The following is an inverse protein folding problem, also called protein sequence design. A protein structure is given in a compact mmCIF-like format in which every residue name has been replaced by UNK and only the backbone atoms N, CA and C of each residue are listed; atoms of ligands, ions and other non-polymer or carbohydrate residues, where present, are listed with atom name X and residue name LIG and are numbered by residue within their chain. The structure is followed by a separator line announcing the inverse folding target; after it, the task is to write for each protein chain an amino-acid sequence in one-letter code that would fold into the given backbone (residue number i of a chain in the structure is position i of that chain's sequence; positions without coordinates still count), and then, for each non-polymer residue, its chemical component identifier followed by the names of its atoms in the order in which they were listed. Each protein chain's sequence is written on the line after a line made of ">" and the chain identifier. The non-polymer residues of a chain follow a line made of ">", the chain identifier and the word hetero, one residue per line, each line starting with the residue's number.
data_IF_443627331653
#
_entry.id   IF_443627331653
#
_cell.length_a   1.000
_cell.length_b   1.000
_cell.length_c   1.000
_cell.angle_alpha   90.00
_cell.angle_beta   90.00
_cell.angle_gamma   90.00
#
_symmetry.space_group_name_H-M   'P 1'
#
loop_
_entity.id
_entity.type
_entity.pdbx_description
1 polymer ?
#
# COMPACT_ATOMS: atom_id res chain seq x y z
N UNK A 1 14.09 11.92 10.52
CA UNK A 1 13.79 12.07 8.90
C UNK A 1 14.80 13.14 8.75
N UNK A 2 15.81 13.14 8.40
CA UNK A 2 16.99 13.96 7.87
C UNK A 2 18.08 13.81 7.32
N UNK A 3 17.96 13.29 6.15
CA UNK A 3 18.77 12.53 5.19
C UNK A 3 19.00 13.48 3.94
N UNK A 4 17.99 14.34 3.63
CA UNK A 4 17.73 15.32 2.74
C UNK A 4 17.07 16.91 2.65
N UNK A 5 17.48 17.53 4.33
CA UNK A 5 17.54 18.51 4.52
C UNK A 5 15.87 19.38 4.25
N UNK A 6 14.84 18.24 3.64
CA UNK A 6 13.64 18.95 4.08
C UNK A 6 12.94 18.95 5.65
N UNK A 7 11.93 19.90 5.47
CA UNK A 7 11.86 19.52 7.36
C UNK A 7 9.67 19.62 6.70
N UNK A 8 9.11 19.26 8.16
CA UNK A 8 7.47 18.89 7.63
C UNK A 8 6.96 20.59 6.84
N UNK A 9 7.92 21.91 7.03
CA UNK A 9 7.19 23.21 6.61
C UNK A 9 7.36 23.17 5.22
N UNK A 10 8.34 22.23 4.28
CA UNK A 10 8.86 21.86 2.89
C UNK A 10 7.45 21.41 1.84
N UNK A 11 6.88 20.67 2.84
CA UNK A 11 5.04 20.12 2.15
C UNK A 11 4.27 21.02 2.80
N UNK A 12 3.73 21.22 1.56
CA UNK A 12 2.28 21.71 1.69
C UNK A 12 1.02 20.69 2.06
N UNK A 13 -0.07 21.83 2.65
CA UNK A 13 -1.09 21.06 2.84
C UNK A 13 -1.79 20.36 1.77
N UNK A 14 -1.48 20.77 0.21
CA UNK A 14 -1.49 20.26 -0.73
C UNK A 14 -1.25 18.92 -0.85
N UNK A 15 -0.08 18.82 -0.41
CA UNK A 15 1.02 17.58 -0.78
C UNK A 15 0.72 16.40 0.42
N UNK A 16 -0.60 16.88 1.52
CA UNK A 16 -0.98 16.51 2.63
C UNK A 16 -1.61 15.02 2.42
N UNK A 17 -1.94 13.74 2.40
CA UNK A 17 -2.88 12.89 1.65
C UNK A 17 -3.22 12.42 3.51
N UNK A 18 -4.87 12.89 3.66
CA UNK A 18 -5.70 12.60 4.88
C UNK A 18 -5.71 11.06 5.13
N UNK A 19 -5.75 10.24 6.35
CA UNK A 19 -6.01 9.23 6.35
C UNK A 19 -6.35 8.73 7.75
N UNK A 20 -7.74 8.13 7.63
CA UNK A 20 -8.43 8.01 8.73
C UNK A 20 -7.48 7.05 9.79
N UNK A 21 -7.52 7.44 11.44
CA UNK A 21 -6.46 7.37 11.57
C UNK A 21 -6.92 5.26 11.82
N UNK A 22 -7.96 4.44 11.25
CA UNK A 22 -7.99 3.35 11.96
C UNK A 22 -7.39 2.65 10.68
N UNK A 23 -7.54 3.24 9.40
CA UNK A 23 -7.06 2.99 7.91
C UNK A 23 -5.38 2.85 8.01
N UNK A 24 -4.45 3.85 8.77
CA UNK A 24 -3.53 4.11 8.50
C UNK A 24 -2.82 3.21 8.67
N UNK A 25 -3.11 1.92 9.50
CA UNK A 25 -2.05 0.45 9.34
C UNK A 25 -2.18 0.00 8.33
N UNK A 26 -3.50 0.16 7.57
CA UNK A 26 -3.16 -0.37 5.87
C UNK A 26 -2.33 0.07 5.31
N UNK A 27 -2.52 1.28 5.32
CA UNK A 27 -1.73 2.35 4.39
C UNK A 27 0.03 2.29 4.30
N UNK A 28 -0.27 2.05 6.04
CA UNK A 28 2.03 1.67 5.98
C UNK A 28 1.90 0.12 5.63
N UNK A 29 1.48 -0.83 5.89
CA UNK A 29 1.54 -1.95 5.19
C UNK A 29 1.36 -2.47 3.32
N UNK A 30 0.36 -1.71 3.08
CA UNK A 30 0.59 -1.34 1.44
C UNK A 30 1.65 -0.96 0.99
N UNK A 31 2.04 0.43 1.60
CA UNK A 31 3.23 1.11 1.21
C UNK A 31 4.63 0.21 1.02
N UNK A 32 4.78 -0.50 2.46
CA UNK A 32 5.78 -1.43 2.41
C UNK A 32 5.63 -3.08 1.62
N UNK A 33 4.83 -3.03 1.28
CA UNK A 33 4.84 -4.45 0.32
C UNK A 33 4.36 -3.60 -1.46
N UNK A 34 4.28 -2.31 -1.55
CA UNK A 34 4.05 -1.82 -2.75
C UNK A 34 4.59 -1.96 -4.04
N UNK A 35 6.28 -2.75 -3.92
CA UNK A 35 6.89 -2.97 -5.06
C UNK A 35 6.35 -4.58 -4.84
N UNK A 36 5.95 -5.43 -4.84
CA UNK A 36 5.62 -6.69 -4.97
C UNK A 36 4.39 -7.22 -5.35
N UNK A 37 4.29 -6.53 -6.72
CA UNK A 37 3.15 -6.89 -7.54
C UNK A 37 3.46 -8.13 -8.52
N UNK A 38 2.83 -9.01 -9.05
CA UNK A 38 2.66 -10.18 -9.33
C UNK A 38 2.37 -10.00 -11.08
N UNK A 39 3.43 -10.06 -11.98
CA UNK A 39 2.75 -9.48 -13.08
C UNK A 39 3.28 -10.38 -14.67
N UNK A 40 2.51 -10.29 -15.48
CA UNK A 40 2.67 -11.19 -16.66
C UNK A 40 2.37 -10.41 -17.95
N UNK A 41 2.56 -10.83 -19.24
CA UNK A 41 2.72 -10.23 -20.55
C UNK A 41 1.95 -9.21 -20.41
N UNK A 42 0.59 -9.27 -20.00
CA UNK A 42 -0.72 -8.28 -19.72
C UNK A 42 -0.40 -7.25 -18.53
N UNK A 43 0.62 -6.93 -17.55
CA UNK A 43 1.23 -6.28 -17.01
C UNK A 43 1.07 -7.17 -15.65
N UNK A 44 0.68 -5.80 -14.99
CA UNK A 44 0.75 -6.56 -12.99
C UNK A 44 -0.89 -7.30 -12.69
N UNK A 45 -1.17 -8.23 -12.40
CA UNK A 45 -2.65 -8.51 -11.65
C UNK A 45 -3.15 -8.89 -10.25
N UNK A 46 -1.96 -8.24 -9.35
CA UNK A 46 -2.10 -8.38 -8.35
C UNK A 46 -0.90 -8.49 -7.25
N UNK A 47 -0.90 -8.19 -6.23
CA UNK A 47 0.30 -8.54 -4.63
C UNK A 47 0.65 -9.73 -4.99
N UNK A 48 2.04 -9.99 -4.14
CA UNK A 48 2.45 -11.37 -3.66
C UNK A 48 1.69 -11.10 -2.24
N UNK A 49 0.70 -12.07 -2.18
CA UNK A 49 -0.19 -11.96 -0.61
C UNK A 49 1.09 -13.00 0.16
N UNK A 50 2.59 -13.56 0.06
CA UNK A 50 3.03 -14.48 0.26
C UNK A 50 3.48 -13.32 1.31
N UNK A 51 4.35 -12.48 0.26
CA UNK A 51 4.96 -11.22 1.13
C UNK A 51 4.29 -10.16 2.15
N UNK A 52 3.01 -10.27 1.54
CA UNK A 52 2.42 -9.00 2.58
C UNK A 52 2.08 -10.05 3.69
N UNK A 53 2.07 -11.06 3.94
CA UNK A 53 1.63 -11.68 5.49
C UNK A 53 2.90 -12.16 5.91
N UNK A 54 4.44 -12.46 5.38
CA UNK A 54 6.20 -12.06 5.42
C UNK A 54 6.10 -10.84 6.55
N UNK A 55 5.58 -9.65 5.86
CA UNK A 55 5.78 -8.07 6.26
C UNK A 55 4.84 -8.56 7.69
N UNK A 56 3.36 -8.73 7.84
CA UNK A 56 2.58 -8.88 8.85
C UNK A 56 2.96 -9.78 9.86
N UNK A 57 4.00 -10.52 9.58
CA UNK A 57 4.28 -11.54 10.80
C UNK A 57 5.80 -10.50 10.84
N UNK A 58 6.50 -10.08 10.89
CA UNK A 58 8.05 -9.50 10.75
C UNK A 58 7.09 -8.45 11.79
N UNK A 59 6.21 -7.71 11.37
CA UNK A 59 5.89 -6.24 11.94
C UNK A 59 4.94 -7.07 13.46
N UNK A 60 4.93 -7.83 13.68
CA UNK A 60 3.99 -9.09 14.64
C UNK A 60 2.74 -9.00 15.06
N UNK A 61 2.10 -8.77 13.45
CA UNK A 61 0.55 -8.34 13.60
C UNK A 61 -0.26 -9.81 13.97
N UNK A 62 -1.12 -9.39 14.76
CA UNK A 62 -1.60 -11.23 15.40
C UNK A 62 -2.27 -11.91 14.41
N UNK A 63 -2.65 -12.91 14.16
CA UNK A 63 -3.21 -13.69 13.37
C UNK A 63 -4.93 -13.21 13.60
N UNK A 64 -5.44 -12.75 14.36
CA UNK A 64 -6.90 -12.76 14.37
C UNK A 64 -6.88 -11.38 13.36
N UNK A 65 -5.98 -10.33 13.46
CA UNK A 65 -5.95 -8.78 13.12
C UNK A 65 -5.94 -9.00 11.48
N UNK A 66 -4.88 -10.39 11.11
CA UNK A 66 -4.45 -10.39 9.06
C UNK A 66 -5.81 -10.49 8.49
N UNK A 67 -6.83 -11.13 8.77
CA UNK A 67 -7.68 -11.05 7.68
C UNK A 67 -8.52 -9.66 8.06
N UNK A 68 -9.07 -8.84 8.29
CA UNK A 68 -9.38 -7.47 8.14
C UNK A 68 -8.05 -6.73 7.83
N UNK A 69 -6.78 -6.52 7.75
CA UNK A 69 -5.68 -5.93 7.27
C UNK A 69 -5.68 -6.80 5.74
N UNK A 70 -6.00 -7.96 5.75
CA UNK A 70 -5.90 -8.12 4.10
C UNK A 70 -6.95 -7.68 3.25
N UNK A 71 -8.25 -7.23 3.86
CA UNK A 71 -9.27 -6.87 3.16
C UNK A 71 -8.99 -5.83 2.83
N UNK A 72 -8.56 -4.55 3.75
CA UNK A 72 -8.32 -3.46 3.26
C UNK A 72 -7.21 -2.97 2.26
N UNK A 73 -6.29 -3.83 2.01
CA UNK A 73 -5.10 -4.03 1.43
C UNK A 73 -5.83 -4.44 -0.29
N UNK A 74 -6.79 -5.34 -0.11
CA UNK A 74 -7.19 -5.89 -1.71
C UNK A 74 -8.48 -4.95 -2.25
N UNK A 75 -8.31 -3.79 -1.05
CA UNK A 75 -9.17 -2.33 -1.89
C UNK A 75 -8.20 -1.63 -2.04
N UNK A 76 -6.95 -1.38 -1.78
CA UNK A 76 -6.00 -0.65 -2.21
C UNK A 76 -5.67 -1.20 -3.51
N UNK A 77 -5.35 -2.48 -3.74
CA UNK A 77 -5.14 -3.10 -4.28
C UNK A 77 -5.64 -3.50 -5.96
N UNK A 78 -7.09 -3.59 -5.58
CA UNK A 78 -8.16 -3.42 -6.36
C UNK A 78 -8.05 -1.75 -7.20
N UNK A 79 -8.05 -0.52 -6.39
CA UNK A 79 -7.86 0.68 -6.71
C UNK A 79 -6.71 0.88 -7.83
N UNK A 80 -5.49 0.32 -7.22
CA UNK A 80 -4.06 0.16 -8.38
C UNK A 80 -4.42 -0.05 -9.74
N UNK A 81 -4.75 -1.46 -9.27
CA UNK A 81 -5.23 -2.31 -10.75
C UNK A 81 -6.10 -1.17 -12.08
N UNK A 82 -7.03 -1.40 -10.95
CA UNK A 82 -8.18 0.18 -11.67
C UNK A 82 -7.62 0.65 -12.62
N UNK A 83 -6.50 2.15 -12.16
CA UNK A 83 -5.53 2.95 -12.21
C UNK A 83 -4.95 2.78 -13.48
N UNK A 84 -4.29 1.68 -13.18
CA UNK A 84 -3.36 1.25 -14.27
C UNK A 84 -4.05 0.48 -15.39
N UNK A 85 -5.15 -0.07 -15.84
CA UNK A 85 -6.06 -0.09 -16.49
C UNK A 85 -6.82 0.70 -17.08
N UNK A 86 -7.14 2.03 -16.55
CA UNK A 86 -7.10 2.75 -17.35
C UNK A 86 -6.31 3.50 -17.71
N UNK A 87 -5.78 3.99 -17.30
CA UNK A 87 -4.20 4.35 -18.09
C UNK A 87 -3.66 4.00 -19.26
N UNK A 88 -3.87 2.44 -20.00
CA UNK A 88 -3.57 1.36 -20.88
C UNK A 88 -4.64 2.12 -21.92
N UNK A 89 -5.73 2.56 -21.39
CA UNK A 89 -6.96 2.97 -22.61
C UNK A 89 -7.49 4.23 -22.77
N UNK A 90 -6.58 5.07 -22.03
CA UNK A 90 -6.49 6.80 -22.72
C UNK A 90 -5.22 7.16 -23.69
#
# INVERSE_FOLDING_TARGET
>A
MAAFGLTPEDFGEEDAVQVWPDCWAAVQLFAAVSTQWRVSMAGAYGLDYGALFDVMRSWGIRKKKRAEMLHDIRVMEQAVLDMWQEGKNG
#
